data_IF_306906014279
#
_entry.id   IF_306906014279
#
_cell.length_a   1.000
_cell.length_b   1.000
_cell.length_c   1.000
_cell.angle_alpha   90.00
_cell.angle_beta   90.00
_cell.angle_gamma   90.00
#
_symmetry.space_group_name_H-M   'P 1'
#
loop_
_entity.id
_entity.type
_entity.pdbx_description
1 polymer ?
#
# COMPACT_ATOMS: atom_id res chain seq x y z
N UNK A 1 18.90 11.82 -14.45
CA UNK A 1 17.87 10.76 -14.30
C UNK A 1 16.52 11.05 -13.75
N UNK A 2 15.46 11.42 -14.89
CA UNK A 2 13.97 11.35 -14.83
C UNK A 2 14.02 10.96 -14.47
N UNK A 3 13.39 10.65 -13.17
CA UNK A 3 12.35 9.36 -12.55
C UNK A 3 10.80 9.88 -12.47
N UNK A 4 9.90 9.46 -13.94
CA UNK A 4 8.33 9.74 -13.93
C UNK A 4 8.24 9.88 -12.80
N UNK A 5 7.16 10.46 -12.30
CA UNK A 5 6.09 10.31 -11.35
C UNK A 5 5.31 8.67 -11.41
N UNK A 6 5.12 8.30 -12.81
CA UNK A 6 4.38 6.92 -12.82
C UNK A 6 5.82 5.81 -12.36
N UNK A 7 6.49 6.30 -12.15
CA UNK A 7 7.70 4.70 -11.45
C UNK A 7 7.06 5.30 -9.92
N UNK A 8 6.10 5.52 -9.32
CA UNK A 8 5.81 5.63 -8.11
C UNK A 8 4.76 4.70 -7.61
N UNK A 9 4.62 4.17 -8.23
CA UNK A 9 3.61 3.03 -7.62
C UNK A 9 4.48 1.79 -7.73
N UNK A 10 5.72 1.92 -7.67
CA UNK A 10 6.41 0.68 -6.84
C UNK A 10 6.94 1.20 -5.73
N UNK A 11 7.04 1.98 -5.22
CA UNK A 11 7.12 2.32 -3.68
C UNK A 11 6.46 1.86 -2.62
N UNK A 12 6.80 1.04 -2.13
CA UNK A 12 6.76 -0.09 -0.60
C UNK A 12 5.45 0.45 -0.17
N UNK A 13 4.98 1.86 -0.60
CA UNK A 13 3.90 2.53 0.10
C UNK A 13 2.63 1.94 0.14
N UNK A 14 2.45 1.72 -1.27
CA UNK A 14 1.05 1.10 -2.16
C UNK A 14 0.83 -0.19 -2.67
N UNK A 15 0.32 -1.04 -1.58
CA UNK A 15 -0.37 -2.15 -2.61
C UNK A 15 -1.84 -2.18 -2.70
N UNK A 16 -2.11 -2.40 -4.05
CA UNK A 16 -3.12 -1.66 -5.13
C UNK A 16 -4.16 -2.54 -4.14
N UNK A 17 -4.11 -3.44 -3.02
CA UNK A 17 -5.07 -4.12 -2.75
C UNK A 17 -6.53 -4.02 -2.18
N UNK A 18 -6.84 -2.47 -2.11
CA UNK A 18 -8.19 -2.08 -1.62
C UNK A 18 -9.50 -1.55 -2.49
N UNK A 19 -8.71 -1.32 -3.89
CA UNK A 19 -9.55 -0.88 -5.10
C UNK A 19 -10.93 -1.71 -5.92
N UNK A 20 -10.89 -3.16 -5.28
CA UNK A 20 -11.84 -3.99 -5.86
C UNK A 20 -13.04 -3.93 -6.07
N UNK A 21 -14.15 -2.60 -5.64
CA UNK A 21 -15.73 -2.92 -6.16
C UNK A 21 -16.06 -1.81 -7.20
N UNK A 22 -14.57 -0.88 -7.84
CA UNK A 22 -15.12 0.01 -8.92
C UNK A 22 -14.32 -0.15 -10.12
N UNK A 23 -14.23 -1.87 -10.90
CA UNK A 23 -13.26 -2.05 -11.64
C UNK A 23 -14.09 -1.67 -12.57
N UNK A 24 -14.22 -0.83 -14.15
CA UNK A 24 -14.80 -0.86 -15.24
C UNK A 24 -14.04 -2.07 -15.95
N UNK A 25 -15.08 -3.13 -16.59
CA UNK A 25 -14.56 -3.38 -17.71
C UNK A 25 -14.61 -3.16 -19.07
N UNK A 26 -13.73 -2.70 -19.88
CA UNK A 26 -13.94 -2.38 -21.10
C UNK A 26 -14.07 -3.52 -22.39
N UNK A 27 -14.90 -3.81 -23.16
CA UNK A 27 -14.67 -4.95 -24.33
C UNK A 27 -14.52 -4.38 -26.04
N UNK A 28 -14.07 -4.94 -26.46
CA UNK A 28 -13.65 -4.91 -27.78
C UNK A 28 -13.33 -5.74 -29.10
N UNK A 29 -13.75 -6.29 -30.27
CA UNK A 29 -12.80 -6.87 -31.15
C UNK A 29 -12.01 -6.40 -31.97
N UNK A 30 -10.83 -7.07 -32.25
CA UNK A 30 -10.05 -6.86 -32.91
C UNK A 30 -9.98 -6.22 -34.27
N UNK A 31 -9.74 -5.63 -34.79
CA UNK A 31 -10.20 -4.76 -36.38
C UNK A 31 -9.08 -5.21 -37.18
N UNK A 32 -9.45 -5.44 -38.37
CA UNK A 32 -8.83 -5.87 -39.78
C UNK A 32 -7.06 -4.92 -39.33
N UNK A 33 -7.50 -4.09 -39.86
CA UNK A 33 -6.36 -2.89 -39.68
C UNK A 33 -5.89 -3.63 -38.44
N UNK A 34 -5.57 -4.09 -37.14
CA UNK A 34 -4.92 -4.80 -36.11
C UNK A 34 -4.52 -6.49 -35.91
N UNK A 35 -4.81 -6.57 -37.18
CA UNK A 35 -4.84 -8.23 -37.51
C UNK A 35 -3.09 -8.54 -37.32
N UNK A 36 -2.77 -9.11 -36.85
CA UNK A 36 -0.97 -10.27 -35.84
C UNK A 36 -0.43 -9.14 -35.81
N UNK A 37 -1.22 -8.38 -35.29
CA UNK A 37 -0.55 -6.93 -34.33
C UNK A 37 -0.47 -7.62 -32.74
N UNK A 38 0.44 -7.00 -31.58
CA UNK A 38 0.56 -7.35 -30.46
C UNK A 38 -0.36 -6.98 -29.82
N UNK A 39 -0.47 -7.46 -28.41
CA UNK A 39 -1.67 -7.30 -27.58
C UNK A 39 -1.71 -5.75 -27.12
N UNK A 40 0.16 -5.46 -26.70
CA UNK A 40 0.03 -4.28 -26.08
C UNK A 40 -0.21 -3.04 -27.13
N UNK A 41 0.22 -3.45 -28.42
CA UNK A 41 0.10 -1.99 -29.75
C UNK A 41 -1.74 -2.29 -29.64
N UNK A 42 -2.22 -3.27 -29.68
CA UNK A 42 -4.24 -3.33 -30.00
C UNK A 42 -4.92 -2.64 -28.66
N UNK A 43 -4.70 -3.01 -27.71
CA UNK A 43 -4.32 -2.27 -26.71
C UNK A 43 -4.50 -0.31 -26.81
N UNK A 44 -3.38 -0.20 -27.16
CA UNK A 44 -3.04 1.55 -27.08
C UNK A 44 -4.05 1.75 -28.24
N UNK A 45 -4.52 1.27 -29.13
CA UNK A 45 -5.07 1.75 -30.58
C UNK A 45 -6.30 1.97 -29.95
N UNK A 46 -7.18 0.83 -29.57
CA UNK A 46 -8.10 0.96 -28.78
C UNK A 46 -9.21 1.64 -27.38
N UNK A 47 -8.03 1.62 -26.44
CA UNK A 47 -7.98 2.82 -25.00
C UNK A 47 -6.92 3.78 -24.89
N UNK A 48 -7.31 4.93 -26.15
CA UNK A 48 -6.63 5.81 -26.14
C UNK A 48 -6.22 6.88 -24.76
N UNK A 49 -7.46 7.04 -23.92
CA UNK A 49 -6.87 7.42 -22.86
C UNK A 49 -6.60 6.34 -21.77
N UNK A 50 -5.75 5.69 -22.30
CA UNK A 50 -4.81 5.05 -20.96
C UNK A 50 -3.31 5.00 -21.62
N UNK A 51 -2.52 5.16 -20.84
CA UNK A 51 -0.80 4.74 -21.22
C UNK A 51 -0.30 3.82 -21.52
N UNK A 52 0.56 3.55 -22.18
CA UNK A 52 0.40 2.68 -22.84
C UNK A 52 1.69 1.64 -21.58
N UNK A 53 2.59 2.20 -20.80
CA UNK A 53 3.12 1.79 -19.45
C UNK A 53 2.10 0.89 -18.89
N UNK A 54 0.80 1.91 -18.15
CA UNK A 54 -0.29 1.27 -17.70
C UNK A 54 -1.07 0.04 -18.54
N UNK A 55 -1.27 0.06 -19.69
CA UNK A 55 -1.86 -1.19 -20.61
C UNK A 55 -0.90 -2.07 -20.17
N UNK A 56 0.43 -2.06 -20.51
CA UNK A 56 1.50 -3.07 -20.12
C UNK A 56 1.11 -3.80 -18.50
N UNK A 57 1.16 -2.92 -17.97
CA UNK A 57 0.85 -3.17 -16.48
C UNK A 57 -0.69 -4.24 -16.31
N UNK A 58 -1.42 -4.32 -16.72
CA UNK A 58 -2.77 -4.57 -16.68
C UNK A 58 -2.79 -5.86 -17.75
N UNK A 59 -1.89 -6.13 -18.62
CA UNK A 59 -1.73 -7.63 -18.82
C UNK A 59 -0.45 -8.24 -18.39
N UNK A 60 0.31 -8.00 -17.56
CA UNK A 60 1.17 -8.25 -16.53
C UNK A 60 0.41 -9.04 -15.15
N UNK A 61 0.01 -8.09 -15.17
CA UNK A 61 -1.21 -8.40 -13.63
C UNK A 61 -2.35 -9.53 -14.09
N UNK A 62 -2.90 -10.37 -15.62
CA UNK A 62 -3.74 -10.96 -15.70
C UNK A 62 -5.02 -9.97 -15.93
N UNK A 63 -5.33 -9.19 -16.01
CA UNK A 63 -6.17 -8.03 -16.02
C UNK A 63 -6.89 -8.31 -17.56
N UNK A 64 -6.21 -9.03 -18.24
CA UNK A 64 -6.66 -9.08 -19.98
C UNK A 64 -7.06 -10.45 -20.27
N UNK A 65 -8.14 -10.57 -21.11
CA UNK A 65 -8.71 -11.77 -21.28
C UNK A 65 -8.73 -11.41 -22.64
N UNK A 66 -8.62 -12.42 -23.52
CA UNK A 66 -8.92 -12.69 -24.81
C UNK A 66 -9.63 -14.30 -25.19
N UNK A 67 -10.66 -13.70 -25.79
CA UNK A 67 -11.42 -14.79 -26.03
C UNK A 67 -11.90 -15.67 -24.58
N UNK A 68 -12.15 -14.85 -23.86
CA UNK A 68 -12.41 -15.54 -22.33
C UNK A 68 -11.19 -16.06 -21.47
N UNK A 69 -9.83 -15.86 -22.40
CA UNK A 69 -9.29 -16.41 -21.62
C UNK A 69 -7.99 -15.40 -21.48
N UNK A 70 -7.38 -15.62 -19.83
CA UNK A 70 -6.51 -14.50 -19.32
C UNK A 70 -5.12 -14.67 -20.24
N UNK A 71 -4.65 -13.47 -20.40
CA UNK A 71 -3.41 -13.26 -21.31
C UNK A 71 -2.56 -12.53 -20.47
N UNK A 72 -1.11 -12.88 -20.16
CA UNK A 72 -0.29 -12.03 -19.19
C UNK A 72 0.96 -11.83 -20.09
N UNK A 73 1.20 -11.75 -21.39
CA UNK A 73 2.46 -11.20 -22.36
C UNK A 73 2.00 -10.31 -23.19
N UNK A 74 2.34 -9.63 -22.81
CA UNK A 74 2.05 -7.94 -24.18
C UNK A 74 2.26 -7.96 -25.41
N UNK A 75 3.10 -8.89 -25.71
CA UNK A 75 3.57 -9.78 -27.19
C UNK A 75 2.85 -10.68 -27.89
N UNK A 76 1.92 -11.31 -26.84
CA UNK A 76 0.81 -11.74 -27.35
C UNK A 76 0.17 -11.55 -28.98
N UNK A 77 0.44 -12.41 -30.15
CA UNK A 77 -0.14 -11.89 -31.26
C UNK A 77 -1.79 -12.36 -31.01
N UNK A 78 -2.47 -10.95 -31.59
CA UNK A 78 -4.22 -11.11 -31.62
C UNK A 78 -4.29 -11.29 -33.45
N UNK A 79 -5.42 -11.78 -33.73
CA UNK A 79 -6.23 -12.48 -34.70
C UNK A 79 -7.46 -11.50 -34.90
N UNK A 80 -7.57 -11.11 -36.41
CA UNK A 80 -8.86 -10.12 -36.36
C UNK A 80 -10.37 -11.43 -35.80
N UNK A 81 -11.02 -10.45 -35.53
CA UNK A 81 -12.30 -11.04 -34.78
C UNK A 81 -11.72 -11.66 -33.45
N UNK A 82 -10.43 -11.41 -32.80
CA UNK A 82 -10.72 -11.83 -31.54
C UNK A 82 -11.28 -10.42 -30.42
N UNK A 83 -11.97 -11.44 -29.64
CA UNK A 83 -12.87 -10.42 -28.67
C UNK A 83 -11.40 -10.22 -27.17
N UNK A 84 -11.34 -9.17 -27.24
CA UNK A 84 -10.67 -8.65 -26.25
C UNK A 84 -11.55 -7.44 -24.85
N UNK A 85 -11.07 -8.31 -23.44
CA UNK A 85 -12.07 -7.72 -22.93
C UNK A 85 -10.79 -7.29 -21.48
N UNK A 86 -10.60 -5.93 -21.13
CA UNK A 86 -9.61 -5.06 -19.90
C UNK A 86 -10.77 -4.69 -18.51
N UNK A 87 -10.15 -5.65 -17.83
CA UNK A 87 -10.50 -5.17 -16.05
C UNK A 87 -9.66 -3.82 -16.15
N UNK A 88 -9.90 -2.59 -16.15
CA UNK A 88 -9.64 -1.21 -16.02
C UNK A 88 -9.85 -1.35 -14.13
N UNK A 89 -9.09 -1.01 -13.38
CA UNK A 89 -9.10 -0.46 -11.75
C UNK A 89 -9.13 0.63 -12.15
N UNK A 90 -9.50 1.62 -11.34
CA UNK A 90 -9.57 3.04 -11.02
C UNK A 90 -7.87 3.18 -9.81
N UNK A 91 -7.27 4.32 -10.82
CA UNK A 91 -5.98 4.39 -9.99
C UNK A 91 -6.88 5.31 -8.71
N UNK A 92 -6.23 5.76 -7.63
CA UNK A 92 -6.20 6.55 -6.83
C UNK A 92 -5.87 7.92 -7.44
N UNK A 93 -4.90 8.18 -8.19
CA UNK A 93 -4.23 9.46 -8.75
C UNK A 93 -6.05 9.59 -9.74
N UNK A 94 -6.57 9.18 -10.02
CA UNK A 94 -7.71 9.01 -11.46
C UNK A 94 -8.97 9.15 -10.40
N UNK A 95 -9.05 9.30 -9.02
CA UNK A 95 -10.70 9.46 -8.75
C UNK A 95 -10.50 11.22 -7.99
N UNK A 96 -11.90 11.67 -7.97
CA UNK A 96 -11.80 12.86 -7.68
C UNK A 96 -12.75 12.63 -5.73
N UNK A 97 -11.81 13.00 -5.18
CA UNK A 97 -11.58 12.70 -3.62
C UNK A 97 -12.71 13.43 -2.79
N UNK A 98 -13.62 13.26 -2.83
CA UNK A 98 -14.29 14.73 -1.77
C UNK A 98 -13.87 14.94 -0.66
N UNK A 99 -13.07 16.58 -0.30
CA UNK A 99 -12.46 17.15 0.65
C UNK A 99 -13.46 17.22 1.67
N UNK A 100 -13.07 16.31 2.82
CA UNK A 100 -13.78 16.03 4.24
C UNK A 100 -13.37 16.71 5.05
N UNK A 101 -13.44 17.70 6.33
CA UNK A 101 -12.86 18.59 7.35
C UNK A 101 -12.88 17.57 8.34
N UNK A 102 -11.71 17.39 9.22
CA UNK A 102 -11.40 16.68 10.31
C UNK A 102 -10.63 17.53 11.02
N UNK A 103 -9.89 17.13 12.15
CA UNK A 103 -9.26 17.82 12.96
C UNK A 103 -7.70 16.92 12.72
N UNK A 104 -6.78 17.36 12.56
CA UNK A 104 -5.35 16.90 11.92
C UNK A 104 -4.31 17.44 12.97
N UNK A 105 -4.09 16.27 13.66
CA UNK A 105 -2.76 17.00 14.98
C UNK A 105 -1.24 17.35 14.17
N UNK A 106 -0.94 18.47 14.06
CA UNK A 106 0.20 19.14 13.28
C UNK A 106 1.12 19.23 14.00
N UNK A 107 2.11 18.65 14.15
CA UNK A 107 3.25 18.39 14.93
C UNK A 107 4.23 19.64 13.82
N UNK A 108 4.06 19.37 13.01
CA UNK A 108 4.93 20.66 12.28
C UNK A 108 4.65 20.68 10.98
N UNK A 109 4.96 21.99 10.08
CA UNK A 109 4.59 22.48 9.05
C UNK A 109 5.85 23.47 8.81
N UNK A 110 6.26 23.58 6.70
CA UNK A 110 7.04 24.72 6.59
C UNK A 110 6.08 24.49 5.58
N UNK A 111 6.95 25.46 3.86
CA UNK A 111 6.38 25.31 2.98
C UNK A 111 6.62 24.06 2.10
N UNK A 112 7.48 22.83 2.50
CA UNK A 112 7.68 21.63 1.71
C UNK A 112 7.25 20.62 2.56
N UNK A 113 6.86 20.58 3.79
CA UNK A 113 6.21 19.31 4.48
C UNK A 113 5.17 19.96 5.36
N UNK A 114 4.53 18.67 5.34
CA UNK A 114 3.56 18.74 6.37
C UNK A 114 3.67 17.53 7.53
N UNK A 115 3.84 17.71 8.52
CA UNK A 115 3.94 16.46 9.41
C UNK A 115 2.86 16.06 10.44
N UNK A 116 2.48 15.03 10.58
CA UNK A 116 1.06 14.62 11.65
C UNK A 116 1.37 13.76 12.83
N UNK A 117 0.49 13.81 13.27
CA UNK A 117 0.39 12.51 14.47
C UNK A 117 -0.93 11.83 13.96
N UNK A 118 -1.04 11.02 13.29
CA UNK A 118 -2.13 10.21 13.45
C UNK A 118 -2.78 9.59 14.03
N UNK A 119 -3.81 9.83 14.66
CA UNK A 119 -4.50 8.98 15.57
C UNK A 119 -4.90 7.74 14.90
N UNK A 120 -5.11 7.32 16.10
CA UNK A 120 -6.06 5.46 15.81
C UNK A 120 -6.99 5.44 15.18
N UNK A 121 -7.58 4.57 14.25
CA UNK A 121 -8.80 4.42 14.00
C UNK A 121 -8.62 5.32 12.21
N UNK A 122 -8.40 6.12 12.11
CA UNK A 122 -7.77 6.68 10.58
C UNK A 122 -7.45 6.37 9.53
N UNK A 123 -7.74 5.65 8.61
CA UNK A 123 -7.46 5.07 7.55
C UNK A 123 -6.90 6.21 6.57
N UNK A 124 -5.46 5.70 6.29
CA UNK A 124 -4.76 7.16 5.59
C UNK A 124 -5.49 7.21 4.30
N UNK A 125 -5.73 6.35 3.14
CA UNK A 125 -6.05 6.07 1.86
C UNK A 125 -7.55 5.86 1.94
N UNK A 126 -8.48 6.37 0.46
CA UNK A 126 -9.69 5.40 0.74
C UNK A 126 -9.64 3.60 0.15
N UNK A 127 -10.54 3.23 0.73
CA UNK A 127 -10.28 2.28 0.64
C UNK A 127 -11.64 1.59 0.81
N UNK A 128 -12.60 0.20 0.26
CA UNK A 128 -13.78 -0.34 0.64
C UNK A 128 -14.30 -0.08 2.17
N UNK A 129 -15.42 0.98 2.50
CA UNK A 129 -16.36 1.26 3.36
C UNK A 129 -15.42 2.30 3.49
N UNK A 130 -14.30 3.30 3.37
CA UNK A 130 -13.95 4.72 3.92
C UNK A 130 -13.35 5.10 2.57
N UNK A 131 -14.38 5.78 1.83
CA UNK A 131 -14.25 6.67 0.65
C UNK A 131 -13.81 8.54 0.77
N UNK A 132 -14.48 9.07 1.95
CA UNK A 132 -14.52 10.03 2.28
C UNK A 132 -13.77 10.65 3.69
N UNK A 133 -13.65 9.60 4.73
CA UNK A 133 -13.42 9.81 6.20
C UNK A 133 -12.02 9.26 6.28
N UNK A 134 -11.18 9.67 5.15
CA UNK A 134 -9.52 9.20 5.12
C UNK A 134 -9.09 10.66 5.55
N UNK A 135 -7.66 10.11 5.57
CA UNK A 135 -6.50 11.04 6.08
C UNK A 135 -6.44 12.06 4.83
N UNK A 136 -6.36 11.24 3.30
CA UNK A 136 -6.26 12.08 2.31
C UNK A 136 -7.72 13.19 1.87
N UNK A 137 -9.10 12.64 2.40
CA UNK A 137 -9.75 13.75 2.03
C UNK A 137 -9.99 14.68 3.40
N UNK A 138 -8.80 14.86 4.38
CA UNK A 138 -8.62 15.83 5.44
C UNK A 138 -7.93 16.65 5.02
N UNK A 139 -6.79 16.18 4.54
CA UNK A 139 -5.32 16.92 3.51
C UNK A 139 -6.07 17.45 2.55
N UNK A 140 -7.20 17.39 1.66
CA UNK A 140 -7.54 17.67 0.93
C UNK A 140 -8.55 19.05 1.37
N UNK A 141 -9.50 18.97 2.35
CA UNK A 141 -10.40 19.97 3.03
C UNK A 141 -9.02 20.99 3.90
N UNK A 142 -8.13 20.23 4.03
CA UNK A 142 -6.61 21.41 5.25
C UNK A 142 -6.32 22.44 4.40
N UNK A 143 -6.02 22.22 3.05
CA UNK A 143 -5.12 23.10 2.42
C UNK A 143 -5.22 22.51 0.80
N UNK A 144 -5.89 23.81 0.36
CA UNK A 144 -5.75 23.38 -1.41
C UNK A 144 -4.67 22.85 -2.04
N UNK A 145 -3.65 23.12 -1.59
CA UNK A 145 -2.29 23.13 -2.17
C UNK A 145 -2.18 21.17 -2.90
N UNK A 146 -3.07 20.05 -1.44
CA UNK A 146 -2.80 18.85 -1.38
C UNK A 146 -3.88 18.27 -2.68
N UNK A 147 -4.46 19.37 -3.62
CA UNK A 147 -4.89 18.92 -4.87
C UNK A 147 -4.30 18.74 -5.47
N UNK A 148 -3.21 19.52 -5.78
CA UNK A 148 -2.44 20.05 -6.84
C UNK A 148 -1.00 18.72 -6.99
N UNK A 149 -1.27 17.64 -5.92
CA UNK A 149 -0.28 16.56 -6.24
C UNK A 149 -0.91 15.24 -6.05
N UNK A 150 -0.38 14.03 -6.39
CA UNK A 150 -0.62 12.68 -6.28
C UNK A 150 -0.95 12.13 -5.18
N UNK A 151 -2.41 11.88 -4.73
CA UNK A 151 -2.34 11.03 -3.41
C UNK A 151 -2.40 12.25 -2.23
N UNK A 152 -2.80 13.59 -2.31
CA UNK A 152 -2.69 14.51 -2.02
C UNK A 152 -1.08 14.87 -0.65
N UNK A 153 -0.58 14.36 -1.67
CA UNK A 153 1.31 14.72 -0.93
C UNK A 153 1.37 13.27 -0.19
N UNK A 154 0.69 12.49 0.34
CA UNK A 154 0.82 11.14 0.95
C UNK A 154 2.05 10.64 -0.13
N UNK A 155 3.56 10.16 0.81
CA UNK A 155 4.63 9.49 0.39
C UNK A 155 4.93 8.09 1.29
N UNK A 156 3.77 7.77 2.48
CA UNK A 156 4.15 6.42 3.36
C UNK A 156 2.95 6.61 4.36
N UNK A 157 2.57 5.19 4.34
CA UNK A 157 1.23 5.16 5.33
C UNK A 157 1.55 4.30 6.58
N UNK A 158 0.72 4.35 7.31
CA UNK A 158 0.57 3.64 8.98
C UNK A 158 -0.98 3.28 8.29
N UNK A 159 -0.90 1.94 9.66
CA UNK A 159 -2.05 1.07 9.36
C UNK A 159 -2.98 1.89 10.00
N UNK A 160 -4.53 1.40 10.40
CA UNK A 160 -5.32 2.37 10.59
C UNK A 160 -5.55 2.33 11.88
N UNK A 161 -5.17 1.39 12.83
CA UNK A 161 -5.55 1.39 14.07
C UNK A 161 -3.67 1.89 14.98
N UNK A 162 -2.76 2.21 13.66
CA UNK A 162 -1.69 2.33 14.01
C UNK A 162 -1.64 4.48 14.59
N UNK A 163 -0.64 4.70 15.54
CA UNK A 163 -0.53 5.83 15.57
C UNK A 163 0.75 5.96 15.42
N UNK A 164 1.02 7.42 15.66
CA UNK A 164 2.30 8.46 15.60
C UNK A 164 2.37 9.43 14.19
N UNK A 165 3.80 9.70 13.91
CA UNK A 165 4.06 10.79 13.06
C UNK A 165 4.15 10.41 11.39
N UNK A 166 3.67 10.69 10.64
CA UNK A 166 3.45 11.14 9.17
C UNK A 166 3.80 12.27 8.64
N UNK A 167 5.07 11.87 7.48
CA UNK A 167 4.98 13.27 6.74
C UNK A 167 4.58 13.09 5.53
N UNK A 168 3.90 13.77 4.72
CA UNK A 168 3.39 14.52 3.64
C UNK A 168 4.03 15.53 2.95
N UNK A 169 3.83 15.78 1.39
CA UNK A 169 4.57 16.62 0.92
C UNK A 169 3.79 17.70 0.60
N UNK A 170 4.02 19.29 0.26
CA UNK A 170 3.15 20.06 0.56
C UNK A 170 3.73 20.78 -1.09
N UNK A 171 4.78 20.33 -2.08
CA UNK A 171 4.79 20.61 -3.29
C UNK A 171 5.40 19.32 -3.75
N UNK A 172 5.44 19.65 -4.88
CA UNK A 172 6.02 18.16 -5.93
C UNK A 172 7.69 18.50 -5.92
N UNK A 173 8.45 19.28 -5.84
CA UNK A 173 9.92 18.83 -5.17
C UNK A 173 10.15 18.01 -4.36
N UNK A 174 9.54 18.35 -3.25
CA UNK A 174 9.49 17.36 -1.50
C UNK A 174 8.52 16.31 -1.60
N UNK A 175 8.18 16.19 -2.43
CA UNK A 175 6.98 14.61 -2.85
C UNK A 175 8.49 13.78 -3.60
N UNK A 176 9.09 14.42 -4.32
CA UNK A 176 10.35 13.61 -5.47
C UNK A 176 11.31 13.28 -4.20
N UNK A 177 11.74 14.39 -3.28
CA UNK A 177 12.95 13.96 -2.61
C UNK A 177 12.61 12.76 -1.25
N UNK A 178 11.25 13.66 -1.07
CA UNK A 178 10.97 12.16 0.16
C UNK A 178 10.83 10.76 -0.14
N UNK A 179 10.28 10.81 -2.07
CA UNK A 179 10.24 9.01 -2.24
C UNK A 179 11.47 8.75 -2.71
N UNK A 180 12.16 9.31 -2.99
CA UNK A 180 14.09 9.14 -3.22
C UNK A 180 14.72 8.95 -1.83
N UNK A 181 14.00 9.26 -0.34
CA UNK A 181 14.78 9.15 0.47
C UNK A 181 14.06 7.41 1.11
N UNK A 182 13.00 7.50 0.64
CA UNK A 182 12.31 6.27 0.94
C UNK A 182 12.90 5.19 0.42
N UNK A 183 12.94 5.21 -0.64
CA UNK A 183 13.37 4.05 -1.58
C UNK A 183 14.86 4.21 -1.18
N UNK A 184 15.52 4.71 -0.74
CA UNK A 184 17.35 4.89 -0.43
C UNK A 184 17.10 4.47 1.20
N UNK A 185 15.94 4.39 1.76
CA UNK A 185 16.04 3.78 3.14
C UNK A 185 16.96 4.55 4.00
N UNK A 186 17.19 5.63 3.60
CA UNK A 186 17.28 7.10 4.49
C UNK A 186 16.77 7.30 5.70
N UNK A 187 14.85 7.27 5.35
CA UNK A 187 14.12 7.91 6.04
C UNK A 187 14.24 6.80 7.45
N UNK A 188 14.53 6.96 8.65
CA UNK A 188 14.55 5.93 9.62
C UNK A 188 13.03 5.88 10.50
N UNK A 189 12.38 4.82 9.85
CA UNK A 189 11.42 4.58 10.59
C UNK A 189 11.40 3.58 11.84
N UNK A 190 11.08 4.07 13.13
CA UNK A 190 10.90 3.60 13.84
C UNK A 190 9.87 3.30 15.10
N UNK A 191 9.28 2.31 15.39
CA UNK A 191 7.82 1.75 15.76
C UNK A 191 7.87 1.61 17.48
N UNK A 192 7.28 1.69 17.90
CA UNK A 192 7.05 1.30 19.68
C UNK A 192 5.77 0.08 19.58
N UNK A 193 6.02 -1.16 20.24
CA UNK A 193 5.15 -2.12 20.09
C UNK A 193 5.33 -2.85 21.64
N UNK A 194 3.57 -3.19 21.77
CA UNK A 194 3.85 -3.71 23.60
C UNK A 194 3.12 -5.12 22.50
N UNK A 195 3.94 -6.31 23.41
CA UNK A 195 4.11 -7.24 23.13
C UNK A 195 3.64 -8.74 23.90
N UNK A 196 2.85 -9.54 23.49
CA UNK A 196 2.45 -10.16 24.72
C UNK A 196 4.17 -12.02 24.51
N UNK A 197 4.52 -12.06 25.86
CA UNK A 197 5.68 -13.05 25.63
C UNK A 197 7.32 -12.11 26.21
N UNK A 198 8.08 -13.25 26.31
CA UNK A 198 9.54 -12.56 26.26
C UNK A 198 10.08 -12.31 25.15
N UNK A 199 10.35 -10.87 25.03
CA UNK A 199 11.21 -10.74 23.56
C UNK A 199 12.74 -10.73 23.63
N UNK A 200 13.48 -11.23 22.96
CA UNK A 200 15.12 -11.17 22.37
C UNK A 200 15.24 -9.95 22.87
N UNK A 201 16.95 -9.93 23.89
CA UNK A 201 17.12 -8.31 23.98
C UNK A 201 17.43 -7.40 22.45
N UNK A 202 17.76 -8.36 21.54
CA UNK A 202 17.87 -8.03 19.88
C UNK A 202 17.56 -8.95 18.58
N UNK A 203 17.07 -8.48 18.03
CA UNK A 203 17.41 -9.53 16.73
C UNK A 203 16.65 -8.78 15.65
N UNK A 204 16.73 -10.25 14.29
CA UNK A 204 16.61 -9.06 12.89
C UNK A 204 15.30 -10.75 12.65
N UNK A 205 14.03 -9.65 12.17
CA UNK A 205 13.35 -11.17 11.45
C UNK A 205 13.51 -10.80 10.17
N UNK A 206 14.08 -11.66 9.39
CA UNK A 206 13.62 -11.71 7.31
C UNK A 206 12.92 -13.18 7.47
N UNK A 207 11.81 -12.45 6.70
CA UNK A 207 10.82 -13.31 6.39
C UNK A 207 9.79 -12.50 5.60
N UNK A 208 9.69 -13.45 4.16
CA UNK A 208 8.86 -12.67 3.25
C UNK A 208 7.36 -12.33 3.72
N UNK A 209 6.46 -11.75 3.29
CA UNK A 209 5.08 -11.31 3.64
C UNK A 209 4.23 -11.69 2.28
N UNK A 210 3.09 -12.30 2.28
CA UNK A 210 1.83 -12.52 1.36
C UNK A 210 0.74 -12.27 2.39
N UNK A 211 -0.29 -12.09 1.02
CA UNK A 211 -1.88 -12.12 1.29
C UNK A 211 -2.22 -13.47 1.94
N UNK A 212 -2.77 -13.52 3.19
CA UNK A 212 -3.35 -14.73 3.21
C UNK A 212 -4.12 -15.22 2.49
N UNK A 213 -4.18 -16.89 1.97
CA UNK A 213 -4.87 -17.37 0.77
C UNK A 213 -6.10 -17.50 1.73
N UNK A 214 -6.44 -17.73 2.81
CA UNK A 214 -7.53 -17.94 3.33
C UNK A 214 -8.30 -17.39 4.19
N UNK A 215 -7.71 -16.18 4.33
CA UNK A 215 -8.44 -14.82 4.43
C UNK A 215 -7.77 -13.57 4.01
N UNK A 216 -8.87 -13.07 3.18
CA UNK A 216 -7.76 -11.59 2.31
C UNK A 216 -8.14 -10.48 2.91
N UNK A 217 -8.14 -10.34 4.50
CA UNK A 217 -7.62 -8.84 5.04
C UNK A 217 -6.53 -9.45 5.95
N UNK A 218 -5.67 -10.48 6.11
CA UNK A 218 -5.24 -11.11 6.58
C UNK A 218 -4.10 -11.37 6.12
N UNK A 219 -2.46 -10.57 6.68
CA UNK A 219 -1.06 -11.15 5.66
C UNK A 219 -0.30 -12.00 7.06
N UNK A 220 0.13 -12.86 6.01
CA UNK A 220 1.37 -13.70 7.02
C UNK A 220 2.35 -13.83 6.61
N UNK A 221 3.47 -14.76 6.89
CA UNK A 221 4.42 -15.03 6.54
C UNK A 221 4.38 -16.32 5.41
N UNK A 222 4.97 -16.04 4.12
CA UNK A 222 4.84 -16.62 2.70
C UNK A 222 6.07 -16.96 2.11
N UNK A 223 5.80 -18.41 1.44
CA UNK A 223 7.51 -19.04 0.95
C UNK A 223 6.80 -19.26 -0.43
N UNK A 224 5.61 -18.65 -1.25
CA UNK A 224 5.44 -18.65 -2.74
C UNK A 224 5.67 -17.43 -3.46
N UNK A 225 6.09 -17.64 -4.58
CA UNK A 225 6.41 -16.86 -5.59
C UNK A 225 5.84 -15.11 -5.48
N UNK A 226 4.14 -15.46 -4.63
CA UNK A 226 4.13 -13.79 -4.73
C UNK A 226 4.69 -13.09 -3.03
N UNK A 227 4.97 -13.86 -2.48
CA UNK A 227 5.69 -13.31 -1.33
C UNK A 227 6.87 -12.49 -0.94
N UNK A 228 6.41 -10.96 -0.83
CA UNK A 228 7.48 -9.96 -0.76
C UNK A 228 8.94 -10.29 0.07
N UNK A 229 9.57 -10.05 0.05
CA UNK A 229 11.26 -9.76 1.03
C UNK A 229 10.72 -9.10 2.14
N UNK A 230 10.67 -8.94 3.46
CA UNK A 230 10.28 -8.35 4.80
C UNK A 230 11.52 -8.37 5.48
N UNK A 231 12.04 -7.22 5.97
CA UNK A 231 13.09 -7.64 7.48
C UNK A 231 12.70 -6.61 8.24
N UNK A 232 12.50 -6.84 9.16
CA UNK A 232 12.30 -5.73 10.68
C UNK A 232 13.21 -6.04 11.61
N UNK A 233 13.59 -5.25 12.12
CA UNK A 233 15.37 -5.14 13.67
C UNK A 233 14.60 -5.04 14.82
N UNK A 234 14.46 -5.74 15.44
CA UNK A 234 13.47 -5.14 17.02
C UNK A 234 15.00 -5.53 18.06
N UNK A 235 14.14 -4.14 19.04
CA UNK A 235 14.84 -4.26 20.28
C UNK A 235 14.27 -4.33 21.58
N UNK A 236 14.10 -5.13 22.23
CA UNK A 236 13.43 -5.03 24.03
C UNK A 236 13.81 -4.13 23.99
N UNK A 237 12.94 -3.12 24.82
CA UNK A 237 13.29 -2.08 25.61
C UNK A 237 13.07 -1.95 26.99
N UNK A 238 12.29 -2.73 27.61
CA UNK A 238 11.67 -3.42 28.93
C UNK A 238 10.71 -4.72 29.05
N UNK A 239 10.63 -5.09 29.75
CA UNK A 239 9.95 -6.65 29.96
C UNK A 239 8.98 -6.75 31.01
N UNK A 240 8.13 -6.65 31.43
CA UNK A 240 7.07 -6.90 33.10
C UNK A 240 6.45 -7.94 32.94
N UNK A 241 6.08 -8.91 34.08
CA UNK A 241 5.14 -9.97 34.47
C UNK A 241 4.22 -8.95 34.71
N UNK A 242 2.93 -9.23 34.07
CA UNK A 242 1.66 -8.93 34.82
C UNK A 242 0.98 -10.62 35.28
N UNK A 243 -0.03 -10.53 36.34
CA UNK A 243 -0.55 -11.49 36.86
C UNK A 243 0.11 -13.15 36.25
N UNK A 244 1.29 -13.50 36.37
CA UNK A 244 2.28 -14.39 35.79
C UNK A 244 2.64 -14.52 34.62
N UNK A 245 2.23 -13.46 33.29
CA UNK A 245 2.22 -13.01 31.76
C UNK A 245 3.70 -12.15 31.63
N UNK A 246 3.99 -12.95 30.97
CA UNK A 246 5.35 -11.47 30.44
C UNK A 246 4.77 -10.85 29.47
N UNK A 247 5.17 -9.71 29.33
CA UNK A 247 5.35 -8.66 28.25
C UNK A 247 6.33 -7.97 28.08
N UNK A 248 6.35 -7.29 26.85
CA UNK A 248 7.74 -6.74 26.25
C UNK A 248 7.32 -5.79 25.80
N UNK A 249 7.89 -4.37 25.58
CA UNK A 249 7.89 -3.37 24.93
C UNK A 249 9.35 -3.04 23.97
N UNK A 250 8.54 -3.12 22.94
CA UNK A 250 9.79 -2.87 21.92
C UNK A 250 9.90 -2.23 20.98
N UNK A 251 11.34 -1.75 20.39
CA UNK A 251 11.46 -0.65 19.19
C UNK A 251 11.77 -1.72 18.22
N UNK A 252 10.95 -1.11 17.36
CA UNK A 252 10.81 -2.27 15.73
C UNK A 252 11.37 -0.91 14.90
N UNK A 253 12.59 -1.64 13.94
CA UNK A 253 12.96 -0.60 12.88
C UNK A 253 12.80 -1.14 11.85
N UNK A 254 12.23 -0.91 10.54
CA UNK A 254 11.81 -1.32 9.35
C UNK A 254 13.18 -0.93 8.40
N UNK A 255 13.34 -1.71 7.89
CA UNK A 255 14.45 -2.11 6.76
C UNK A 255 12.99 -2.19 4.86
N UNK A 256 11.99 -2.93 5.62
CA UNK A 256 11.29 -2.64 4.48
C UNK A 256 9.58 -2.25 4.74
N UNK A 257 8.79 -1.90 4.17
CA UNK A 257 7.25 -1.43 4.70
C UNK A 257 5.98 -2.05 4.37
N UNK A 258 6.28 -3.44 3.92
CA UNK A 258 5.48 -3.85 4.10
C UNK A 258 3.95 -4.01 4.79
N UNK A 259 2.26 -4.28 3.98
CA UNK A 259 1.76 -4.39 5.00
C UNK A 259 1.70 -5.03 6.13
N UNK A 260 0.90 -4.69 7.44
CA UNK A 260 1.26 -5.41 8.47
C UNK A 260 2.17 -5.84 9.12
N UNK A 261 3.41 -5.35 8.51
CA UNK A 261 5.03 -6.05 8.73
C UNK A 261 5.22 -6.26 9.71
N UNK A 262 5.37 -5.24 10.72
CA UNK A 262 5.40 -5.59 12.51
C UNK A 262 4.54 -6.57 12.92
N UNK A 263 3.48 -6.50 12.75
CA UNK A 263 2.27 -7.34 12.86
C UNK A 263 2.26 -9.23 12.58
N UNK A 264 2.97 -8.92 11.50
CA UNK A 264 3.39 -10.27 11.25
C UNK A 264 4.37 -11.29 11.52
N UNK A 265 5.53 -10.33 11.60
CA UNK A 265 7.03 -10.71 12.03
C UNK A 265 6.57 -10.47 13.48
N UNK A 266 6.01 -10.22 14.42
CA UNK A 266 6.16 -10.43 15.38
C UNK A 266 4.91 -11.32 15.96
N UNK A 267 4.35 -11.73 15.41
CA UNK A 267 3.65 -13.04 15.50
C UNK A 267 4.24 -14.56 14.83
N UNK A 268 4.96 -14.12 13.94
CA UNK A 268 5.61 -15.12 13.64
C UNK A 268 6.97 -15.82 14.53
N UNK A 269 7.44 -15.28 15.23
CA UNK A 269 8.56 -15.44 16.30
C UNK A 269 8.06 -15.52 17.81
N UNK A 270 6.27 -15.47 17.88
CA UNK A 270 5.58 -16.14 19.09
C UNK A 270 5.57 -14.70 19.91
N UNK A 271 5.35 -13.23 19.77
CA UNK A 271 5.43 -12.48 20.06
C UNK A 271 4.21 -11.45 19.90
N UNK A 272 3.25 -11.54 19.56
CA UNK A 272 1.59 -11.05 19.38
C UNK A 272 1.32 -9.97 19.56
N UNK A 273 1.30 -9.09 19.13
CA UNK A 273 0.87 -7.48 19.45
C UNK A 273 -0.23 -7.02 20.31
N UNK A 274 -0.24 -6.74 21.64
CA UNK A 274 -1.86 -6.61 22.12
C UNK A 274 -2.65 -5.78 21.71
N UNK A 275 -3.77 -5.98 21.56
CA UNK A 275 -4.99 -5.45 20.92
C UNK A 275 -4.91 -5.62 19.62
N UNK A 276 -4.20 -6.06 19.02
CA UNK A 276 -4.15 -6.31 17.88
C UNK A 276 -5.48 -7.38 17.40
N UNK A 277 -6.42 -7.06 16.68
CA UNK A 277 -7.52 -7.92 16.25
C UNK A 277 -7.36 -8.75 15.04
N UNK A 278 -6.36 -8.93 14.25
CA UNK A 278 -6.51 -9.71 13.40
C UNK A 278 -5.11 -11.20 13.12
N UNK A 279 -4.29 -10.69 14.29
CA UNK A 279 -2.91 -11.37 14.20
C UNK A 279 -3.16 -12.06 15.74
N UNK A 280 -3.83 -11.62 16.93
CA UNK A 280 -4.13 -12.42 17.95
C UNK A 280 -5.22 -12.90 17.99
N UNK A 281 -6.10 -14.04 18.48
CA UNK A 281 -6.52 -14.81 18.94
C UNK A 281 -7.12 -14.60 20.36
N UNK A 282 -6.53 -13.76 20.69
CA UNK A 282 -6.99 -13.45 22.60
C UNK A 282 -7.63 -11.77 22.76
N UNK A 283 -8.85 -11.99 22.88
CA UNK A 283 -9.56 -11.05 23.41
C UNK A 283 -9.02 -9.80 23.99
N UNK A 284 -9.54 -8.68 24.14
CA UNK A 284 -8.86 -7.17 24.81
C UNK A 284 -8.72 -7.86 25.96
N UNK A 285 -7.53 -7.31 26.96
CA UNK A 285 -7.59 -7.15 28.36
C UNK A 285 -7.71 -5.74 28.33
N UNK A 286 -9.33 -5.64 28.49
CA UNK A 286 -9.23 -4.60 29.60
C UNK A 286 -8.48 -4.29 30.48
N UNK A 287 -7.53 -3.35 31.09
CA UNK A 287 -6.97 -2.88 32.09
C UNK A 287 -7.88 -2.12 32.35
#
# INVERSE_FOLDING_TARGET
MNIELDDYSQTEAFEETELQESSKIETFEVTLDLDGERLDKVLASSLKDISRSRLKTLIEDGLVKVNGVTVDKPKEKMSFGDEVSVEIKPRLEDMDFIATPMDIDVVYEDDDILVINKPAGLVVHPAAGHWDDTLLNGLLAYNPIFRTLPRAGIVHRLDRDTTGLMVVAKNEKAMLDLVQQLQARTVKREYWALTRGKAPADKVIEAAIERDPRNPLRFTIGKGGRAKPATTHIRCIDQKEVKGKPFSWVACRLKTGRTHQIRVHMESIGLPLIGDKLTSYDTVLCL
#
